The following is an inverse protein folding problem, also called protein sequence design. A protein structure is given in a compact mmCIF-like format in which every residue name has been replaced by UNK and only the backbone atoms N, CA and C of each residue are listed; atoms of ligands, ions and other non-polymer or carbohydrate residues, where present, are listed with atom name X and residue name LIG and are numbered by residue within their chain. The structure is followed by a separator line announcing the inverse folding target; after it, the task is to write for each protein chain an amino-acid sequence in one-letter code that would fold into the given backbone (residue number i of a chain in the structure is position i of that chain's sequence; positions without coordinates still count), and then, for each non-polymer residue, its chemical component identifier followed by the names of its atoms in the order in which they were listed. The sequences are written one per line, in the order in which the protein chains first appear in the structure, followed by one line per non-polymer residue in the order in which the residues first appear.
data_IF_551342356481
#
_entry.id   IF_551342356481
#
_cell.length_a   1.000
_cell.length_b   1.000
_cell.length_c   1.000
_cell.angle_alpha   90.00
_cell.angle_beta   90.00
_cell.angle_gamma   90.00
#
_symmetry.space_group_name_H-M   'P 1'
#
loop_
_entity.id
_entity.type
_entity.pdbx_description
1 polymer ?
#
# COMPACT_ATOMS: atom_id res chain seq x y z
N UNK A 1 33.79 13.63 4.46
CA UNK A 1 33.65 15.07 3.54
C UNK A 1 32.08 15.18 4.14
N UNK A 2 31.69 16.52 4.65
CA UNK A 2 30.41 17.31 4.40
C UNK A 2 30.21 17.89 3.18
N UNK A 3 29.53 17.69 2.46
CA UNK A 3 29.84 18.11 1.05
C UNK A 3 29.50 19.89 1.23
N UNK A 4 29.68 20.57 0.32
CA UNK A 4 29.56 22.15 -0.07
C UNK A 4 28.07 21.76 -0.90
N UNK A 5 27.25 22.92 -0.50
CA UNK A 5 25.96 22.74 -1.02
C UNK A 5 24.97 21.64 -0.45
N UNK A 6 25.13 20.84 0.37
CA UNK A 6 24.47 19.87 0.92
C UNK A 6 22.77 20.62 1.76
N UNK A 7 22.99 22.26 2.04
CA UNK A 7 21.50 22.19 2.81
C UNK A 7 20.85 23.11 1.48
N UNK A 8 21.53 23.08 0.48
CA UNK A 8 20.47 23.27 -0.66
C UNK A 8 20.21 22.49 -1.52
N UNK A 9 20.36 20.85 -1.53
CA UNK A 9 19.62 19.53 -1.72
C UNK A 9 18.69 19.16 -1.43
N UNK A 10 18.84 19.15 0.57
CA UNK A 10 18.46 19.09 1.24
C UNK A 10 16.79 20.11 0.77
N UNK A 11 16.82 21.14 0.78
CA UNK A 11 16.06 22.16 0.39
C UNK A 11 15.32 21.47 -1.16
N UNK A 12 16.13 21.41 -1.78
CA UNK A 12 15.44 21.30 -3.04
C UNK A 12 14.60 19.97 -3.18
N UNK A 13 14.87 18.94 -2.48
CA UNK A 13 14.64 17.87 -2.22
C UNK A 13 12.95 18.00 -1.19
N UNK A 14 13.04 18.94 0.14
CA UNK A 14 11.88 18.99 0.58
C UNK A 14 10.79 19.76 -0.72
N UNK A 15 11.57 20.70 -1.41
CA UNK A 15 10.25 21.69 -2.30
C UNK A 15 10.23 20.60 -3.08
N UNK A 16 10.50 19.81 -4.19
CA UNK A 16 9.65 18.70 -4.52
C UNK A 16 8.88 18.02 -3.81
N UNK A 17 8.85 17.64 -2.82
CA UNK A 17 7.54 16.70 -1.88
C UNK A 17 6.47 17.68 -1.74
N UNK A 18 6.45 18.92 -1.78
CA UNK A 18 5.59 19.57 -1.75
C UNK A 18 4.39 19.60 -3.07
N UNK A 19 3.05 18.91 -2.90
CA UNK A 19 2.37 18.41 -3.68
C UNK A 19 2.00 20.51 -5.15
N UNK A 20 2.13 21.56 -4.57
CA UNK A 20 1.72 22.42 -4.98
C UNK A 20 2.23 23.77 -4.02
N UNK A 21 3.44 23.65 -4.79
CA UNK A 21 4.39 24.48 -3.70
C UNK A 21 3.70 26.07 -4.12
N UNK A 22 2.92 26.64 -4.96
CA UNK A 22 2.71 28.61 -5.31
C UNK A 22 4.15 29.27 -5.36
N UNK A 23 5.48 28.64 -5.49
CA UNK A 23 6.42 29.63 -5.37
C UNK A 23 7.90 29.01 -5.84
N UNK A 24 8.05 29.74 -6.99
CA UNK A 24 9.88 28.89 -7.31
C UNK A 24 11.28 29.21 -6.32
N UNK A 25 12.12 28.34 -6.57
CA UNK A 25 13.23 28.49 -5.52
C UNK A 25 14.38 29.52 -6.45
N UNK A 26 14.97 29.72 -5.61
CA UNK A 26 15.96 31.14 -6.17
C UNK A 26 17.32 31.01 -5.64
N UNK A 27 18.19 30.31 -6.70
CA UNK A 27 19.95 29.85 -6.32
C UNK A 27 20.32 30.84 -6.77
N UNK A 28 20.47 31.70 -5.36
CA UNK A 28 21.91 33.08 -5.91
C UNK A 28 23.49 32.53 -5.40
N UNK A 29 24.14 33.07 -6.44
CA UNK A 29 25.64 33.06 -6.78
C UNK A 29 26.00 33.77 -7.49
N UNK A 30 27.62 34.20 -7.66
CA UNK A 30 28.70 34.92 -8.61
C UNK A 30 28.43 34.42 -9.62
N UNK A 31 28.61 35.15 -10.38
CA UNK A 31 28.60 34.81 -11.89
C UNK A 31 30.02 33.47 -12.37
N UNK A 32 29.46 32.76 -12.83
CA UNK A 32 30.98 32.16 -13.10
C UNK A 32 30.56 30.61 -12.22
N UNK A 33 29.92 30.73 -10.87
CA UNK A 33 29.83 29.70 -9.67
C UNK A 33 28.89 28.74 -9.86
N UNK A 34 29.11 28.27 -11.15
CA UNK A 34 28.54 26.84 -11.55
C UNK A 34 26.94 26.12 -11.07
N UNK A 35 26.14 27.31 -10.68
CA UNK A 35 24.92 27.40 -10.09
C UNK A 35 23.78 26.08 -11.45
N UNK A 36 24.31 26.53 -12.66
CA UNK A 36 23.49 25.79 -14.03
C UNK A 36 23.65 24.29 -13.88
N UNK A 37 24.77 24.01 -13.53
CA UNK A 37 25.79 22.86 -13.43
C UNK A 37 24.71 21.89 -12.31
N UNK A 38 25.18 23.27 -11.40
CA UNK A 38 24.44 22.34 -9.88
C UNK A 38 23.30 22.14 -10.26
N UNK A 39 22.13 22.62 -10.88
CA UNK A 39 20.91 21.88 -11.01
C UNK A 39 20.82 21.06 -11.97
N UNK A 40 21.42 20.52 -12.78
CA UNK A 40 21.51 19.74 -13.87
C UNK A 40 21.86 18.43 -13.45
N UNK A 41 23.11 18.50 -12.64
CA UNK A 41 23.34 17.51 -12.43
C UNK A 41 22.33 16.99 -11.07
N UNK A 42 21.94 17.60 -10.30
CA UNK A 42 20.70 17.60 -9.10
C UNK A 42 19.55 16.68 -9.80
N UNK A 43 19.40 17.55 -10.87
CA UNK A 43 17.91 16.71 -11.69
C UNK A 43 18.25 15.71 -12.52
N UNK A 44 19.43 15.24 -13.02
CA UNK A 44 19.76 14.17 -13.49
C UNK A 44 19.85 12.79 -12.59
N UNK A 45 20.92 13.64 -11.17
CA UNK A 45 20.72 12.30 -9.88
C UNK A 45 19.58 12.30 -9.55
N UNK A 46 18.15 12.93 -9.74
CA UNK A 46 16.96 12.77 -8.56
C UNK A 46 16.50 11.86 -10.18
N UNK A 47 16.22 12.09 -11.13
CA UNK A 47 15.90 11.07 -12.31
C UNK A 47 15.93 9.61 -12.62
N UNK A 48 17.57 9.17 -12.26
CA UNK A 48 18.06 8.07 -11.98
C UNK A 48 17.49 7.50 -10.61
N UNK A 49 17.73 8.20 -9.53
CA UNK A 49 17.10 7.62 -8.08
C UNK A 49 15.56 7.42 -7.94
N UNK A 50 14.78 8.30 -8.30
CA UNK A 50 13.46 7.77 -8.69
C UNK A 50 13.47 6.46 -9.97
N UNK A 51 14.07 6.56 -10.48
CA UNK A 51 14.25 5.33 -11.52
C UNK A 51 14.70 4.11 -10.99
N UNK A 52 15.40 4.09 -10.02
CA UNK A 52 16.20 3.00 -9.04
C UNK A 52 14.64 2.63 -8.14
N UNK A 53 14.35 3.47 -7.38
CA UNK A 53 13.45 3.65 -6.24
C UNK A 53 11.83 2.36 -7.53
N UNK A 54 11.22 3.26 -8.48
CA UNK A 54 10.22 2.38 -9.08
C UNK A 54 10.81 0.81 -9.18
N UNK A 55 12.15 0.87 -10.02
CA UNK A 55 12.72 -0.39 -10.13
C UNK A 55 12.48 -1.40 -8.83
N UNK A 56 13.18 -0.77 -7.63
CA UNK A 56 12.96 -1.70 -6.48
C UNK A 56 12.04 -1.82 -6.02
N UNK A 57 10.97 -0.81 -6.23
CA UNK A 57 9.28 -1.08 -5.95
C UNK A 57 8.73 -2.15 -6.97
N UNK A 58 9.40 -1.97 -8.18
CA UNK A 58 8.65 -3.37 -9.07
C UNK A 58 9.16 -4.67 -8.25
N UNK A 59 10.47 -4.61 -8.06
CA UNK A 59 11.15 -5.96 -7.69
C UNK A 59 10.07 -7.07 -6.46
N UNK A 60 10.53 -5.83 -6.06
CA UNK A 60 9.69 -5.92 -4.25
C UNK A 60 8.34 -6.47 -4.68
N UNK A 61 7.57 -5.82 -5.61
CA UNK A 61 6.14 -6.09 -5.80
C UNK A 61 6.16 -7.64 -6.69
N UNK A 62 6.79 -7.95 -7.49
CA UNK A 62 6.88 -8.62 -7.56
C UNK A 62 7.52 -10.33 -6.97
N UNK A 63 8.22 -10.32 -5.96
CA UNK A 63 8.65 -11.28 -5.14
C UNK A 63 7.36 -11.27 -3.86
N UNK A 64 7.12 -9.97 -3.57
CA UNK A 64 6.11 -9.87 -2.21
C UNK A 64 4.55 -10.92 -2.50
N UNK A 65 4.03 -10.80 -3.39
CA UNK A 65 3.02 -11.17 -3.67
C UNK A 65 3.00 -12.82 -3.17
N UNK A 66 4.02 -13.56 -3.80
CA UNK A 66 4.32 -14.94 -3.89
C UNK A 66 4.89 -15.08 -2.70
N UNK A 67 5.74 -14.47 -1.60
CA UNK A 67 6.30 -14.79 -0.29
C UNK A 67 5.38 -14.33 0.46
N UNK A 68 4.23 -13.35 0.41
CA UNK A 68 3.09 -13.03 1.53
C UNK A 68 2.07 -14.93 1.10
N UNK A 69 2.26 -15.24 0.62
CA UNK A 69 1.40 -16.30 0.23
C UNK A 69 1.78 -17.46 0.84
N UNK A 70 3.50 -17.76 0.45
CA UNK A 70 4.25 -18.95 0.97
C UNK A 70 4.12 -18.58 2.87
N UNK A 71 4.27 -17.18 3.30
CA UNK A 71 4.47 -17.01 4.53
C UNK A 71 2.61 -17.29 5.11
N UNK A 72 1.40 -17.20 4.44
CA UNK A 72 0.47 -17.76 4.56
C UNK A 72 -0.11 -19.19 4.64
N UNK A 73 0.58 -19.61 3.87
CA UNK A 73 1.08 -21.05 3.88
C UNK A 73 1.71 -21.92 4.71
N UNK A 74 2.71 -21.81 5.20
CA UNK A 74 3.65 -21.80 5.98
C UNK A 74 4.26 -21.24 7.28
N UNK A 75 3.77 -20.43 7.64
CA UNK A 75 4.14 -19.27 8.68
C UNK A 75 2.90 -18.49 9.04
N UNK A 76 1.97 -18.30 9.00
CA UNK A 76 0.47 -17.69 9.02
C UNK A 76 0.34 -16.77 10.21
N UNK A 77 0.95 -17.15 11.56
CA UNK A 77 1.45 -16.03 12.35
C UNK A 77 2.43 -15.04 11.89
N UNK A 78 3.42 -15.22 11.44
CA UNK A 78 4.29 -14.42 10.83
C UNK A 78 3.15 -13.34 9.53
N UNK A 79 2.33 -13.92 9.16
CA UNK A 79 1.46 -13.51 7.93
C UNK A 79 1.07 -12.43 8.52
N UNK A 80 0.26 -13.05 9.79
CA UNK A 80 -1.12 -11.87 10.23
C UNK A 80 -0.10 -11.10 10.79
N UNK A 81 1.49 -11.04 11.85
CA UNK A 81 2.23 -9.87 12.18
C UNK A 81 2.51 -8.96 11.34
N UNK A 82 2.81 -9.54 9.81
CA UNK A 82 2.99 -8.80 8.44
C UNK A 82 1.35 -7.67 7.98
N UNK A 83 0.55 -8.55 8.57
CA UNK A 83 -0.92 -7.67 8.52
C UNK A 83 -1.00 -6.18 9.24
N UNK A 84 -0.55 -6.60 10.56
CA UNK A 84 -1.13 -6.16 11.76
C UNK A 84 0.09 -5.01 11.95
N UNK A 85 1.26 -5.43 11.98
CA UNK A 85 2.46 -4.49 12.67
C UNK A 85 2.45 -3.29 11.23
N UNK A 86 1.35 -2.38 11.57
CA UNK A 86 1.10 -1.29 10.45
C UNK A 86 2.67 -0.44 10.54
N UNK A 87 4.04 -0.57 10.39
CA UNK A 87 5.15 0.47 10.20
C UNK A 87 4.08 1.52 9.87
N UNK A 88 3.78 2.78 10.40
CA UNK A 88 3.07 3.48 10.21
C UNK A 88 4.19 4.55 9.54
N UNK A 89 5.54 4.43 9.69
CA UNK A 89 6.49 5.13 9.33
C UNK A 89 6.38 4.67 7.79
N UNK A 90 6.20 3.60 6.86
CA UNK A 90 6.13 2.90 5.86
C UNK A 90 4.86 2.85 5.37
N UNK A 91 4.86 3.66 4.17
CA UNK A 91 2.71 3.48 3.68
C UNK A 91 3.07 2.24 2.60
N UNK A 92 2.96 0.95 3.26
CA UNK A 92 3.24 0.18 2.24
C UNK A 92 1.85 -0.66 2.11
N UNK A 93 1.96 -1.03 1.16
CA UNK A 93 0.65 -1.36 0.84
C UNK A 93 0.66 -3.22 0.45
N UNK A 94 1.03 -4.23 1.37
CA UNK A 94 1.57 -5.37 1.50
C UNK A 94 0.23 -6.14 0.69
N UNK A 95 -1.00 -5.79 0.73
CA UNK A 95 -1.82 -6.67 0.05
C UNK A 95 -2.30 -6.51 -1.18
N UNK A 96 -2.04 -5.63 -1.89
CA UNK A 96 -2.54 -4.99 -3.13
C UNK A 96 -2.07 -5.64 -4.46
N UNK A 97 -1.04 -6.09 -4.59
CA UNK A 97 -0.31 -6.87 -5.48
C UNK A 97 -0.75 -8.62 -5.01
N UNK A 98 -1.39 -9.15 -4.02
CA UNK A 98 -1.50 -10.46 -3.12
C UNK A 98 -2.45 -10.90 -4.38
N UNK A 99 -2.31 -12.64 -4.81
CA UNK A 99 -3.27 -13.12 -5.68
C UNK A 99 -4.35 -13.63 -4.77
N UNK A 100 -5.59 -12.91 -4.95
CA UNK A 100 -6.71 -13.28 -4.22
C UNK A 100 -7.09 -14.64 -4.36
N UNK A 101 -7.16 -15.24 -5.39
CA UNK A 101 -7.80 -16.51 -5.91
C UNK A 101 -6.75 -17.85 -4.74
N UNK A 102 -5.27 -17.20 -4.85
CA UNK A 102 -4.45 -17.95 -3.98
C UNK A 102 -4.38 -17.93 -2.77
N UNK A 103 -4.56 -17.02 -2.16
CA UNK A 103 -4.99 -16.26 -0.50
C UNK A 103 -6.38 -17.11 -0.60
N UNK A 104 -7.53 -17.00 -1.35
CA UNK A 104 -8.66 -17.96 -0.86
C UNK A 104 -8.26 -19.76 -0.76
N UNK A 105 -7.57 -20.21 -1.75
CA UNK A 105 -6.89 -21.31 -1.42
C UNK A 105 -6.70 -21.85 -0.62
N UNK A 106 -5.68 -20.59 0.12
CA UNK A 106 -4.60 -21.33 1.17
C UNK A 106 -5.52 -20.81 2.35
N UNK A 107 -6.38 -20.28 2.94
CA UNK A 107 -7.09 -19.78 3.82
C UNK A 107 -8.35 -20.94 3.89
N UNK A 108 -8.61 -21.45 2.99
CA UNK A 108 -9.32 -22.78 3.24
C UNK A 108 -9.17 -23.81 3.81
N UNK A 109 -7.81 -24.00 3.23
CA UNK A 109 -6.58 -24.72 3.99
C UNK A 109 -6.62 -24.82 5.25
N UNK A 110 -5.99 -23.76 5.68
CA UNK A 110 -6.14 -23.36 7.77
C UNK A 110 -6.83 -24.08 8.27
N UNK A 111 -5.88 -24.51 9.22
CA UNK A 111 -6.78 -25.20 10.61
C UNK A 111 -7.92 -23.96 10.98
N UNK A 112 -8.64 -24.15 12.24
CA UNK A 112 -10.01 -23.19 12.32
C UNK A 112 -8.62 -21.75 13.05
N UNK A 113 -8.30 -22.25 14.37
CA UNK A 113 -7.62 -21.20 14.96
C UNK A 113 -6.90 -20.11 14.35
N UNK A 114 -6.18 -20.68 13.07
CA UNK A 114 -5.36 -20.16 12.15
C UNK A 114 -5.86 -19.32 11.10
N UNK A 115 -7.30 -19.46 10.88
CA UNK A 115 -8.09 -18.68 9.69
C UNK A 115 -8.98 -17.68 10.34
N UNK A 116 -8.99 -17.79 11.64
CA UNK A 116 -9.83 -16.98 12.41
C UNK A 116 -8.79 -15.86 12.78
N UNK A 117 -7.25 -15.72 13.25
CA UNK A 117 -6.45 -15.67 13.19
C UNK A 117 -6.30 -14.53 12.33
N UNK A 118 -5.70 -15.09 10.96
CA UNK A 118 -5.66 -14.39 9.41
C UNK A 118 -6.91 -13.45 9.13
N UNK A 119 -8.19 -14.01 9.77
CA UNK A 119 -9.04 -12.87 9.40
C UNK A 119 -9.12 -11.56 10.53
N UNK A 120 -8.53 -12.15 11.49
CA UNK A 120 -8.41 -10.75 12.64
C UNK A 120 -7.37 -10.35 12.03
N UNK A 121 -6.18 -10.64 11.42
CA UNK A 121 -5.41 -9.53 11.51
C UNK A 121 -5.72 -9.22 9.82
N UNK A 122 -6.67 -9.26 9.20
CA UNK A 122 -6.90 -8.43 7.83
C UNK A 122 -8.38 -7.46 8.31
N UNK A 123 -9.14 -7.68 9.40
CA UNK A 123 -9.91 -6.55 9.76
C UNK A 123 -8.62 -5.50 10.70
N UNK A 124 -8.08 -5.89 11.60
CA UNK A 124 -6.94 -5.19 12.11
C UNK A 124 -6.52 -3.99 11.47
N UNK A 125 -5.52 -4.72 9.65
CA UNK A 125 -4.86 -3.67 9.18
C UNK A 125 -5.78 -2.40 8.50
N UNK A 126 -7.29 -2.82 8.72
CA UNK A 126 -8.11 -2.01 7.50
C UNK A 126 -9.10 -1.01 8.87
N UNK A 127 -9.00 -1.22 10.09
CA UNK A 127 -9.96 -0.66 11.37
C UNK A 127 -9.82 0.56 11.21
N UNK A 128 -8.45 0.76 10.99
CA UNK A 128 -7.97 2.76 11.32
C UNK A 128 -7.66 3.15 9.80
N UNK A 129 -8.61 2.31 8.80
CA UNK A 129 -8.43 2.80 7.21
C UNK A 129 -8.66 4.49 7.10
N UNK A 130 -9.43 5.18 8.28
CA UNK A 130 -9.97 5.95 8.30
C UNK A 130 -8.82 7.41 8.13
N UNK A 131 -7.56 6.74 8.71
CA UNK A 131 -5.97 7.61 8.98
C UNK A 131 -5.22 7.66 7.63
N UNK A 132 -5.47 6.49 6.78
CA UNK A 132 -4.33 6.08 6.26
C UNK A 132 -4.73 6.02 4.91
N UNK A 133 -4.56 7.05 3.58
CA UNK A 133 -5.16 7.13 2.61
C UNK A 133 -4.09 6.33 1.18
N UNK A 134 -3.35 5.76 1.97
CA UNK A 134 -1.99 4.80 1.19
C UNK A 134 -2.73 3.58 1.15
N UNK A 135 -3.99 3.11 2.14
CA UNK A 135 -4.45 2.00 2.16
C UNK A 135 -5.45 1.80 1.13
N UNK A 136 -5.71 2.69 0.45
CA UNK A 136 -6.61 2.86 -0.72
C UNK A 136 -6.30 2.32 -2.02
N UNK A 137 -5.24 1.67 -2.01
CA UNK A 137 -4.15 1.12 -3.00
C UNK A 137 -4.23 -0.50 -2.93
N UNK A 138 -5.20 -0.67 -1.90
CA UNK A 138 -5.71 -2.19 -1.59
C UNK A 138 -6.49 -2.10 -1.99
N UNK A 139 -7.35 -1.40 -2.16
CA UNK A 139 -9.10 -1.86 -2.61
C UNK A 139 -9.28 -2.54 -3.72
N UNK A 140 -8.54 -2.18 -4.80
CA UNK A 140 -8.76 -3.55 -5.77
C UNK A 140 -8.35 -4.96 -5.07
N UNK A 141 -7.20 -5.19 -4.29
CA UNK A 141 -6.84 -6.44 -4.12
C UNK A 141 -8.31 -7.06 -2.94
N UNK A 142 -8.98 -6.20 -1.94
CA UNK A 142 -10.06 -6.23 -1.61
C UNK A 142 -11.29 -6.89 -2.23
N UNK A 143 -11.33 -5.85 -3.22
CA UNK A 143 -12.29 -6.26 -4.64
C UNK A 143 -12.26 -7.94 -5.05
N UNK A 144 -11.17 -8.22 -5.75
CA UNK A 144 -10.85 -9.31 -5.83
C UNK A 144 -11.06 -10.16 -4.86
N UNK A 145 -10.75 -10.32 -3.66
CA UNK A 145 -10.89 -11.29 -2.51
C UNK A 145 -11.87 -11.42 -2.44
N UNK A 146 -13.31 -10.42 -1.88
CA UNK A 146 -14.27 -10.41 -2.10
C UNK A 146 -15.05 -11.38 -3.40
N UNK A 147 -14.73 -11.30 -4.31
CA UNK A 147 -15.11 -11.70 -5.86
C UNK A 147 -14.03 -13.52 -5.63
N UNK A 148 -13.36 -13.68 -5.42
CA UNK A 148 -12.76 -15.01 -4.87
C UNK A 148 -13.76 -16.22 -4.15
N UNK A 149 -13.54 -15.38 -3.00
CA UNK A 149 -14.41 -15.77 -1.62
C UNK A 149 -15.97 -16.42 -2.16
N UNK A 150 -16.09 -15.07 -2.92
CA UNK A 150 -17.99 -15.33 -3.37
C UNK A 150 -18.14 -16.38 -4.54
N UNK A 151 -17.17 -16.62 -5.25
CA UNK A 151 -17.27 -17.68 -6.47
C UNK A 151 -16.69 -18.99 -5.64
N UNK A 152 -15.98 -19.01 -4.49
CA UNK A 152 -15.99 -20.61 -3.85
C UNK A 152 -16.55 -20.97 -3.23
N UNK A 153 -17.25 -19.81 -2.29
CA UNK A 153 -18.33 -20.52 -1.50
C UNK A 153 -20.11 -20.84 -2.47
N UNK A 154 -20.19 -20.29 -3.52
CA UNK A 154 -21.40 -20.02 -3.97
C UNK A 154 -21.50 -21.39 -5.13
N UNK A 155 -19.99 -21.52 -5.39
CA UNK A 155 -20.01 -22.82 -6.92
C UNK A 155 -19.39 -24.46 -5.46
N UNK A 156 -19.23 -24.52 -4.35
CA UNK A 156 -19.67 -25.18 -3.51
C UNK A 156 -20.56 -26.12 -3.19
N UNK A 157 -20.96 -27.48 -3.69
CA UNK A 157 -21.91 -28.23 -3.72
C UNK A 157 -22.28 -28.39 -1.80
N UNK A 158 -23.30 -28.55 -1.35
CA UNK A 158 -23.93 -28.59 0.33
C UNK A 158 -24.07 -30.39 -0.03
N UNK A 159 -23.74 -30.31 1.36
CA UNK A 159 -23.37 -29.59 2.54
C UNK A 159 -22.19 -28.87 2.73
N UNK A 160 -21.68 -27.90 2.79
CA UNK A 160 -20.33 -27.00 3.41
C UNK A 160 -19.49 -27.67 3.96
N UNK A 161 -18.21 -28.06 3.56
CA UNK A 161 -17.26 -27.96 4.25
C UNK A 161 -17.08 -26.80 5.38
N UNK A 162 -16.47 -26.80 6.63
CA UNK A 162 -16.03 -25.88 7.78
C UNK A 162 -15.29 -24.98 6.91
N UNK A 163 -14.58 -25.19 5.87
CA UNK A 163 -13.38 -24.67 5.57
C UNK A 163 -14.17 -23.65 4.34
N UNK A 164 -15.16 -23.89 3.61
CA UNK A 164 -16.12 -22.75 2.84
C UNK A 164 -16.70 -21.76 3.64
N UNK A 165 -17.75 -22.58 4.57
CA UNK A 165 -17.95 -22.07 5.81
C UNK A 165 -17.46 -21.22 6.48
N UNK A 166 -16.39 -20.72 6.69
CA UNK A 166 -15.44 -19.61 6.94
C UNK A 166 -15.77 -18.56 5.95
N UNK A 167 -15.90 -18.49 4.60
CA UNK A 167 -16.05 -17.78 3.42
C UNK A 167 -16.89 -16.76 3.39
N UNK A 168 -17.77 -17.20 4.50
CA UNK A 168 -19.15 -16.17 4.70
C UNK A 168 -18.51 -15.51 5.57
N UNK A 169 -17.69 -15.48 7.00
CA UNK A 169 -17.45 -14.23 7.48
C UNK A 169 -16.34 -13.61 6.81
N UNK A 170 -15.51 -14.29 6.41
CA UNK A 170 -14.30 -13.61 5.43
C UNK A 170 -15.47 -12.55 5.26
N UNK A 171 -15.72 -12.48 4.27
CA UNK A 171 -17.07 -11.69 2.95
C UNK A 171 -17.49 -10.48 4.04
N UNK A 172 -17.99 -10.79 5.12
CA UNK A 172 -18.76 -9.76 5.98
C UNK A 172 -16.93 -8.79 6.42
N UNK A 173 -16.04 -9.27 6.50
CA UNK A 173 -15.22 -8.32 7.17
C UNK A 173 -14.55 -7.52 6.30
N UNK A 174 -14.36 -8.09 4.86
CA UNK A 174 -14.39 -7.55 3.60
C UNK A 174 -15.29 -6.41 3.15
N UNK A 175 -15.95 -6.51 3.48
CA UNK A 175 -17.94 -6.04 3.32
C UNK A 175 -17.64 -4.64 4.14
N UNK A 176 -17.22 -4.77 5.34
CA UNK A 176 -16.39 -4.00 6.26
C UNK A 176 -15.01 -2.79 6.23
N UNK A 177 -14.63 -3.11 5.51
CA UNK A 177 -13.13 -2.92 5.03
C UNK A 177 -13.58 -1.82 4.11
N UNK A 178 -14.09 -2.31 2.83
CA UNK A 178 -14.33 -1.70 1.86
C UNK A 178 -15.32 -0.68 1.75
N UNK A 179 -15.78 -0.38 2.94
CA UNK A 179 -16.88 0.58 3.34
C UNK A 179 -15.89 1.77 4.45
N UNK A 180 -14.85 1.23 5.31
CA UNK A 180 -14.00 1.94 5.33
C UNK A 180 -13.14 3.13 4.40
N UNK A 181 -12.76 2.23 3.51
CA UNK A 181 -11.69 2.74 2.19
C UNK A 181 -12.26 4.06 1.17
N UNK A 182 -14.08 3.24 1.38
CA UNK A 182 -14.80 4.02 0.27
C UNK A 182 -15.03 5.44 1.23
N UNK A 183 -14.76 5.45 2.35
CA UNK A 183 -15.14 6.77 2.75
C UNK A 183 -14.56 7.43 3.39
N UNK A 184 -12.62 7.23 3.07
CA UNK A 184 -11.56 7.56 2.73
C UNK A 184 -11.51 8.10 1.53
N UNK A 185 -12.01 7.87 0.43
CA UNK A 185 -11.84 8.25 -0.76
C UNK A 185 -13.18 9.41 -0.83
N UNK A 186 -13.99 8.66 -0.69
CA UNK A 186 -14.68 10.62 -0.51
C UNK A 186 -14.46 11.55 -0.23
N UNK A 187 -14.10 11.66 1.18
CA UNK A 187 -13.17 13.02 2.06
C UNK A 187 -12.44 13.53 1.19
N UNK A 188 -11.48 12.45 0.82
CA UNK A 188 -9.99 13.29 -0.54
C UNK A 188 -10.96 13.71 -1.35
N UNK A 189 -11.94 13.58 -2.43
CA UNK A 189 -12.36 14.39 -3.16
C UNK A 189 -13.08 15.30 -2.65
N UNK A 190 -14.28 15.53 -1.78
CA UNK A 190 -14.52 16.66 -1.23
C UNK A 190 -13.61 18.04 -0.82
N UNK A 191 -12.60 17.03 -0.13
CA UNK A 191 -11.43 18.26 -0.23
C UNK A 191 -10.76 18.59 -1.31
N UNK A 192 -10.53 18.45 -1.96
CA UNK A 192 -9.98 18.44 -3.64
C UNK A 192 -11.30 19.62 -4.23
N UNK A 193 -12.34 19.32 -4.26
CA UNK A 193 -13.22 20.13 -4.96
C UNK A 193 -13.44 21.51 -4.25
N UNK A 194 -13.08 21.88 -3.04
CA UNK A 194 -13.27 22.76 -2.10
C UNK A 194 -11.91 23.73 -2.23
N UNK A 195 -10.68 23.11 -2.32
CA UNK A 195 -9.51 23.98 -2.66
C UNK A 195 -9.53 24.67 -4.29
N UNK A 196 -9.98 24.24 -5.05
CA UNK A 196 -10.11 24.49 -6.66
C UNK A 196 -10.84 25.89 -6.86
N UNK A 197 -12.24 25.81 -5.65
CA UNK A 197 -12.96 27.25 -5.70
C UNK A 197 -12.52 28.03 -4.90
N UNK A 198 -11.45 28.24 -4.64
CA UNK A 198 -10.77 29.58 -3.37
C UNK A 198 -9.34 30.24 -3.99
#
# INVERSE_FOLDING_TARGET
MVGANKHIEEYLKQYLNIKEPGFAVLIKGGWGSGKKYFIEQFIEFRKHFDSAIKQAKGLLKENWSTRFLQLLENDPDEAAEAMTKVNISNSITILAEVDADEFVNIYCNLKDKISELIRGALVSRYDMAEHYTWLLDEKPFLERLKKASSNMYNNTPKPFPASVFRLYYLNQRIDKALKSLQRVAYRLNTSEENNESS
#
